data_IF_424057835593
#
_entry.id   IF_424057835593
#
_cell.length_a   1.000
_cell.length_b   1.000
_cell.length_c   1.000
_cell.angle_alpha   90.00
_cell.angle_beta   90.00
_cell.angle_gamma   90.00
#
_symmetry.space_group_name_H-M   'P 1'
#
loop_
_entity.id
_entity.type
_entity.pdbx_description
1 polymer ?
#
# COMPACT_ATOMS: atom_id res chain seq x y z
N UNK A 1 2.86 -7.44 15.51
CA UNK A 1 2.71 -8.08 16.03
C UNK A 1 1.52 -9.06 16.62
N UNK A 2 0.74 -8.15 16.18
CA UNK A 2 -0.77 -9.31 16.21
C UNK A 2 -1.52 -9.71 15.11
N UNK A 3 -0.55 -10.26 13.94
CA UNK A 3 -1.46 -10.40 12.78
C UNK A 3 -0.68 -11.96 12.70
N UNK A 4 0.74 -11.71 13.26
CA UNK A 4 1.44 -12.97 13.45
C UNK A 4 0.55 -14.57 13.95
N UNK A 5 -0.54 -13.66 14.43
CA UNK A 5 -1.50 -14.74 15.62
C UNK A 5 -2.61 -15.30 14.36
N UNK A 6 -2.70 -14.69 13.39
CA UNK A 6 -3.71 -15.61 12.43
C UNK A 6 -3.07 -16.25 11.44
N UNK A 7 -1.82 -16.73 11.72
CA UNK A 7 -1.13 -18.06 10.63
C UNK A 7 -0.49 -17.50 9.44
N UNK A 8 -0.40 -17.61 8.45
CA UNK A 8 0.69 -17.10 7.14
C UNK A 8 -0.42 -16.00 6.22
N UNK A 9 -1.55 -16.56 6.13
CA UNK A 9 -2.57 -16.01 5.10
C UNK A 9 -2.84 -14.91 6.17
N UNK A 10 -3.36 -14.98 7.03
CA UNK A 10 -2.96 -13.65 8.29
C UNK A 10 -2.34 -12.49 7.89
N UNK A 11 -0.87 -12.80 8.30
CA UNK A 11 -0.28 -11.96 7.90
C UNK A 11 -0.30 -11.41 6.24
N UNK A 12 -0.24 -11.94 5.72
CA UNK A 12 0.18 -12.17 3.89
C UNK A 12 -1.52 -10.80 3.46
N UNK A 13 -2.65 -10.99 4.26
CA UNK A 13 -3.74 -10.06 3.87
C UNK A 13 -3.06 -8.65 4.76
N UNK A 14 -2.44 -9.12 6.03
CA UNK A 14 -2.01 -7.43 6.44
C UNK A 14 -1.23 -6.46 5.38
N UNK A 15 -0.14 -7.56 4.72
CA UNK A 15 0.72 -7.07 3.61
C UNK A 15 -0.09 -6.46 2.94
N UNK A 16 -1.35 -7.22 2.10
CA UNK A 16 -1.37 -6.90 1.23
C UNK A 16 -2.46 -5.85 0.67
N UNK A 17 -3.07 -5.75 2.05
CA UNK A 17 -3.89 -4.42 2.59
C UNK A 17 -3.10 -2.59 3.38
N UNK A 18 -2.25 -3.39 3.73
CA UNK A 18 -0.95 -2.12 3.75
C UNK A 18 -0.72 -1.48 2.82
N UNK A 19 0.15 -2.21 1.50
CA UNK A 19 1.26 -2.33 0.33
C UNK A 19 -0.51 -1.61 -0.63
N UNK A 20 -1.60 -1.88 -0.59
CA UNK A 20 -2.82 -1.28 -1.63
C UNK A 20 -2.69 0.55 -1.18
N UNK A 21 -2.66 0.16 0.24
CA UNK A 21 -2.89 1.76 0.90
C UNK A 21 -1.60 2.81 0.29
N UNK A 22 -0.33 1.94 0.22
CA UNK A 22 0.72 2.57 -0.04
C UNK A 22 0.93 2.90 -1.43
N UNK A 23 0.56 2.21 -2.68
CA UNK A 23 0.56 2.29 -4.12
C UNK A 23 -0.49 3.06 -4.30
N UNK A 24 -2.07 3.67 -3.59
CA UNK A 24 -2.14 4.62 -3.86
C UNK A 24 -1.93 5.73 -3.36
N UNK A 25 -1.00 6.32 -2.26
CA UNK A 25 -0.22 7.23 -1.83
C UNK A 25 0.78 7.47 -3.05
N UNK A 26 1.68 6.86 -3.24
CA UNK A 26 2.41 6.70 -4.36
C UNK A 26 1.54 7.68 -6.04
N UNK A 27 0.82 6.75 -5.98
CA UNK A 27 -0.17 7.49 -6.96
C UNK A 27 -0.63 8.42 -7.20
N UNK A 28 -1.32 9.39 -6.37
CA UNK A 28 -1.62 10.28 -5.55
C UNK A 28 -0.56 11.64 -5.46
N UNK A 29 1.14 11.26 -5.05
CA UNK A 29 2.15 11.63 -5.40
C UNK A 29 2.16 12.03 -6.41
N UNK A 30 2.18 11.35 -7.36
CA UNK A 30 2.91 10.74 -8.60
C UNK A 30 2.35 11.94 -9.65
N UNK A 31 0.89 11.72 -9.17
CA UNK A 31 -0.40 12.87 -10.35
C UNK A 31 -0.07 14.40 -9.77
N UNK A 32 0.11 14.64 -8.25
CA UNK A 32 0.54 15.86 -7.92
C UNK A 32 1.92 16.51 -8.41
N UNK A 33 2.95 15.86 -8.56
CA UNK A 33 4.14 16.56 -9.19
C UNK A 33 4.07 16.26 -10.80
N UNK A 34 3.11 15.49 -11.59
CA UNK A 34 3.24 15.53 -12.92
C UNK A 34 2.14 16.51 -13.12
N UNK A 35 1.52 17.05 -11.96
CA UNK A 35 0.51 17.88 -12.71
C UNK A 35 1.33 19.88 -12.07
N UNK A 36 2.14 19.83 -11.00
CA UNK A 36 3.08 20.89 -10.90
C UNK A 36 3.89 21.01 -11.76
N UNK A 37 5.21 19.94 -12.04
CA UNK A 37 5.93 20.36 -13.23
C UNK A 37 7.14 18.83 -13.22
N UNK A 38 6.14 18.18 -14.32
CA UNK A 38 6.77 17.01 -14.60
C UNK A 38 8.50 16.81 -15.09
N UNK A 39 8.87 17.85 -15.36
CA UNK A 39 10.36 17.91 -15.89
C UNK A 39 11.14 18.34 -14.89
N UNK A 40 10.83 19.51 -13.75
CA UNK A 40 11.57 19.68 -12.40
C UNK A 40 11.79 18.52 -11.58
N UNK A 41 10.38 17.97 -11.49
CA UNK A 41 10.09 16.31 -10.35
C UNK A 41 10.92 14.87 -11.35
N UNK A 42 11.65 14.90 -12.48
CA UNK A 42 11.30 14.13 -13.37
C UNK A 42 12.28 13.21 -12.62
N UNK A 43 13.42 13.13 -11.65
CA UNK A 43 14.06 12.18 -10.80
C UNK A 43 12.86 11.87 -9.39
N UNK A 44 12.29 12.45 -8.55
CA UNK A 44 11.30 12.28 -8.08
C UNK A 44 10.55 11.23 -8.14
N UNK A 45 9.68 11.76 -9.69
CA UNK A 45 8.58 10.64 -10.41
C UNK A 45 8.91 9.31 -10.58
N UNK A 46 10.35 9.66 -11.01
CA UNK A 46 10.88 7.75 -11.42
C UNK A 46 11.43 6.89 -10.03
N UNK A 47 11.64 8.00 -9.18
CA UNK A 47 11.63 7.17 -7.45
C UNK A 47 10.42 6.52 -7.21
N UNK A 48 9.46 7.66 -7.26
CA UNK A 48 7.95 7.10 -6.85
C UNK A 48 7.50 6.11 -7.33
N UNK A 49 8.06 6.30 -9.04
CA UNK A 49 7.11 4.63 -9.89
C UNK A 49 7.92 3.47 -9.30
N UNK A 50 9.19 3.57 -9.69
CA UNK A 50 9.75 2.59 -8.88
C UNK A 50 9.31 2.06 -7.44
N UNK A 51 9.39 2.87 -6.48
CA UNK A 51 8.41 2.33 -5.11
C UNK A 51 7.36 1.58 -5.57
N UNK A 52 6.24 2.54 -5.82
CA UNK A 52 5.27 2.01 -6.65
C UNK A 52 5.08 0.26 -6.50
N UNK A 53 5.93 0.39 -7.92
CA UNK A 53 6.08 -0.92 -8.42
C UNK A 53 6.40 -1.64 -7.85
N UNK A 54 7.71 -1.78 -6.83
CA UNK A 54 8.09 -2.45 -5.93
C UNK A 54 6.67 -3.11 -4.95
N UNK A 55 5.90 -2.05 -4.49
CA UNK A 55 4.47 -2.34 -3.37
C UNK A 55 3.88 -2.89 -3.87
N UNK A 56 3.44 -2.61 -5.62
CA UNK A 56 2.56 -3.80 -6.10
C UNK A 56 3.29 -5.32 -6.34
N UNK A 57 3.98 -5.54 -6.46
CA UNK A 57 4.89 -6.79 -6.76
C UNK A 57 4.54 -7.44 -5.15
N UNK A 58 5.12 -6.31 -4.15
CA UNK A 58 4.70 -7.34 -2.61
C UNK A 58 2.94 -7.39 -2.63
N UNK A 59 2.46 -6.67 -3.05
CA UNK A 59 0.41 -6.80 -3.31
C UNK A 59 0.27 -8.11 -3.42
N UNK A 60 0.84 -8.38 -4.70
CA UNK A 60 0.87 -9.55 -5.84
C UNK A 60 1.09 -10.74 -5.35
N UNK A 61 2.35 -11.08 -4.79
CA UNK A 61 3.10 -11.63 -3.81
C UNK A 61 2.06 -11.92 -2.84
N UNK A 62 1.39 -11.35 -2.08
CA UNK A 62 0.86 -11.31 -1.16
C UNK A 62 -0.61 -11.94 -1.22
N UNK A 63 -1.55 -12.29 -2.69
CA UNK A 63 -2.28 -12.54 -3.43
C UNK A 63 -1.79 -14.19 -3.43
N UNK A 64 -0.40 -14.36 -4.38
CA UNK A 64 -0.41 -15.61 -4.81
C UNK A 64 -0.40 -16.35 -3.66
N UNK A 65 0.52 -15.99 -2.25
CA UNK A 65 0.54 -16.76 -1.01
C UNK A 65 -0.47 -16.91 -0.10
N UNK A 66 -1.93 -16.62 -0.83
CA UNK A 66 -3.30 -16.77 -0.40
C UNK A 66 -3.98 -15.82 0.50
N UNK A 67 -3.31 -14.96 0.74
CA UNK A 67 -3.91 -13.94 1.57
C UNK A 67 -5.18 -13.99 1.69
N UNK A 68 -6.11 -13.81 0.52
CA UNK A 68 -7.63 -13.80 0.78
C UNK A 68 -8.08 -15.33 1.52
N UNK A 69 -7.54 -16.15 1.89
CA UNK A 69 -7.87 -17.30 2.34
C UNK A 69 -8.02 -16.71 3.70
N UNK A 70 -7.34 -16.07 4.47
CA UNK A 70 -7.22 -15.70 5.83
C UNK A 70 -8.81 -15.59 6.37
N UNK A 71 -9.01 -16.14 7.20
CA UNK A 71 -10.36 -15.75 8.17
C UNK A 71 -10.96 -14.30 8.10
N UNK A 72 -12.18 -14.09 7.86
CA UNK A 72 -12.32 -13.02 8.30
C UNK A 72 -11.84 -11.52 6.95
N UNK A 73 -10.99 -12.29 5.96
CA UNK A 73 -10.10 -11.50 4.93
C UNK A 73 -10.85 -10.05 4.79
N UNK A 74 -11.60 -9.98 4.08
CA UNK A 74 -12.22 -8.76 3.91
C UNK A 74 -12.85 -7.62 5.05
N UNK A 75 -12.88 -8.42 6.37
CA UNK A 75 -13.03 -7.02 6.92
C UNK A 75 -11.41 -6.74 7.71
N UNK A 76 -10.54 -7.59 7.83
CA UNK A 76 -9.10 -8.09 8.39
C UNK A 76 -8.89 -6.31 7.26
N UNK A 77 -9.06 -6.96 5.68
CA UNK A 77 -7.94 -5.45 4.63
C UNK A 77 -8.95 -4.63 4.96
N UNK A 78 -10.28 -4.27 5.02
CA UNK A 78 -10.38 -3.13 4.45
C UNK A 78 -10.02 -1.69 6.49
N UNK A 79 -10.19 -2.99 6.97
CA UNK A 79 -9.71 -2.45 8.07
C UNK A 79 -8.38 -1.57 8.46
N UNK A 80 -7.32 -2.48 7.93
CA UNK A 80 -6.15 -1.91 7.88
C UNK A 80 -5.87 -1.16 7.15
N UNK A 81 -6.40 -1.07 5.64
CA UNK A 81 -6.52 -0.32 4.74
C UNK A 81 -7.15 1.03 4.70
N UNK A 82 -8.12 0.82 5.53
CA UNK A 82 -8.26 2.02 6.13
C UNK A 82 -7.73 3.04 7.20
N UNK A 83 -7.19 2.27 8.14
CA UNK A 83 -6.35 3.13 9.52
C UNK A 83 -4.86 3.13 8.66
N UNK A 84 -4.60 2.48 7.61
CA UNK A 84 -3.37 3.27 6.86
C UNK A 84 -3.42 4.24 6.04
N UNK A 85 -4.27 3.90 5.02
CA UNK A 85 -4.75 5.63 4.49
C UNK A 85 -5.55 6.93 5.28
N UNK A 86 -5.88 6.46 6.53
CA UNK A 86 -5.96 7.65 7.33
C UNK A 86 -4.40 8.14 8.19
N UNK A 87 -3.84 6.89 8.22
CA UNK A 87 -2.62 7.86 9.08
C UNK A 87 -1.87 8.34 8.02
N UNK A 88 -1.47 7.76 6.71
CA UNK A 88 -0.80 8.54 5.49
C UNK A 88 -1.76 10.01 5.50
N UNK A 89 -2.84 10.25 5.63
CA UNK A 89 -3.40 11.24 5.47
C UNK A 89 -3.31 12.58 6.47
N UNK A 90 -3.64 11.97 7.70
CA UNK A 90 -3.22 12.75 9.13
C UNK A 90 -1.56 12.99 8.66
N UNK A 91 -0.78 12.52 8.20
CA UNK A 91 0.82 12.67 8.36
C UNK A 91 1.15 13.36 7.10
N UNK A 92 0.69 14.10 6.00
CA UNK A 92 0.55 14.67 5.12
C UNK A 92 0.26 16.30 5.62
N UNK A 93 -0.87 15.93 6.59
CA UNK A 93 -0.77 17.59 6.70
C UNK A 93 -0.04 18.13 8.31
N UNK A 94 0.43 17.06 8.67
CA UNK A 94 1.52 18.04 9.67
C UNK A 94 2.33 18.36 9.31
#
# INVERSE_FOLDING_TARGET
ASTALLGKEGAMACTTAVETAIVKHYNDQIRELIEEDPEEYKEMLDTLKKFRDEEQEHHDTGIDFEAEKAPLYNVLYQTIKLGCTGAIWVSERI
#
